data_IF_164130086332
#
_entry.id   IF_164130086332
#
_cell.length_a   1.000
_cell.length_b   1.000
_cell.length_c   1.000
_cell.angle_alpha   90.00
_cell.angle_beta   90.00
_cell.angle_gamma   90.00
#
_symmetry.space_group_name_H-M   'P 1'
#
loop_
_entity.id
_entity.type
_entity.pdbx_description
1 polymer ?
#
# COMPACT_ATOMS: atom_id res chain seq x y z
N UNK A 1 3.92 0.58 -0.94
CA UNK A 1 2.66 1.49 -1.80
C UNK A 1 3.11 3.28 -1.85
N UNK A 2 4.07 3.59 -0.72
CA UNK A 2 4.74 4.83 -1.10
C UNK A 2 5.79 4.88 -2.05
N UNK A 3 6.45 3.58 -2.98
CA UNK A 3 7.39 4.03 -3.85
C UNK A 3 6.35 4.64 -4.81
N UNK A 4 5.46 3.69 -5.04
CA UNK A 4 4.14 4.05 -6.45
C UNK A 4 3.80 5.40 -6.68
N UNK A 5 3.58 6.40 -4.73
CA UNK A 5 3.33 7.26 -4.98
C UNK A 5 4.74 8.57 -5.51
N UNK A 6 5.69 7.97 -4.89
CA UNK A 6 6.63 8.55 -4.97
C UNK A 6 6.98 8.62 -6.64
N UNK A 7 7.34 7.43 -7.63
CA UNK A 7 7.13 7.46 -8.66
C UNK A 7 6.09 8.06 -9.43
N UNK A 8 4.52 8.15 -9.35
CA UNK A 8 3.23 8.89 -9.47
C UNK A 8 4.25 10.29 -9.93
N UNK A 9 4.56 10.80 -8.55
CA UNK A 9 4.81 11.89 -8.24
C UNK A 9 5.66 12.87 -9.24
N UNK A 10 7.34 11.83 -9.06
CA UNK A 10 7.97 12.53 -10.15
C UNK A 10 7.77 12.40 -11.76
N UNK A 11 6.52 11.15 -12.22
CA UNK A 11 6.87 11.28 -13.46
C UNK A 11 5.73 11.65 -13.93
N UNK A 12 4.59 11.71 -13.43
CA UNK A 12 3.54 12.31 -13.44
C UNK A 12 2.72 10.88 -14.00
N UNK A 13 2.88 9.71 -14.15
CA UNK A 13 2.75 8.50 -14.34
C UNK A 13 3.10 7.41 -14.21
N UNK A 14 2.02 6.68 -14.15
CA UNK A 14 2.28 5.38 -13.76
C UNK A 14 1.52 4.10 -15.40
N UNK A 15 2.80 3.39 -15.29
CA UNK A 15 2.48 1.93 -16.01
C UNK A 15 1.36 1.20 -15.38
N UNK A 16 0.47 0.26 -16.42
CA UNK A 16 -0.50 -0.41 -16.08
C UNK A 16 -0.48 -1.32 -14.44
N UNK A 17 0.52 -1.99 -14.24
CA UNK A 17 0.56 -2.68 -13.16
C UNK A 17 0.98 -1.84 -12.14
N UNK A 18 1.68 -0.82 -12.36
CA UNK A 18 1.60 0.05 -10.70
C UNK A 18 0.42 0.68 -10.51
N UNK A 19 -0.30 0.97 -11.40
CA UNK A 19 -1.69 1.85 -11.17
C UNK A 19 -2.68 0.96 -10.84
N UNK A 20 -2.74 -0.19 -11.06
CA UNK A 20 -3.68 -1.80 -10.68
C UNK A 20 -3.28 -1.73 -9.01
N UNK A 21 -2.39 -2.00 -8.78
CA UNK A 21 -1.59 -2.15 -7.67
C UNK A 21 -2.32 -0.87 -6.89
N UNK A 22 -1.56 0.20 -6.97
CA UNK A 22 -1.81 1.56 -6.52
C UNK A 22 -3.59 2.20 -6.34
N UNK A 23 -4.05 1.84 -7.50
CA UNK A 23 -6.03 1.65 -7.37
C UNK A 23 -6.37 1.08 -6.16
N UNK A 24 -6.11 -0.39 -6.22
CA UNK A 24 -6.49 -1.22 -5.40
C UNK A 24 -6.06 -0.77 -3.66
N UNK A 25 -4.69 -0.21 -3.65
CA UNK A 25 -4.74 -0.02 -2.24
C UNK A 25 -5.24 1.12 -1.81
N UNK A 26 -5.78 2.53 -2.68
CA UNK A 26 -6.64 3.51 -2.43
C UNK A 26 -7.72 3.23 -2.20
N UNK A 27 -8.30 2.15 -2.92
CA UNK A 27 -9.39 1.45 -2.74
C UNK A 27 -9.62 1.32 -1.38
N UNK A 28 -8.89 0.42 -1.06
CA UNK A 28 -8.57 -0.50 0.20
C UNK A 28 -8.49 0.31 1.59
N UNK A 29 -7.99 1.78 1.20
CA UNK A 29 -7.74 2.49 2.63
C UNK A 29 -9.51 4.15 2.24
N UNK A 30 -10.56 3.11 1.48
CA UNK A 30 -11.92 4.01 1.52
C UNK A 30 -11.86 4.99 0.51
N UNK A 31 -10.86 5.04 0.01
CA UNK A 31 -11.17 6.34 -1.40
C UNK A 31 -12.76 5.84 -2.36
N UNK A 32 -13.30 6.48 -2.18
CA UNK A 32 -14.20 6.14 -3.00
C UNK A 32 -13.92 6.29 -4.82
N UNK A 33 -14.59 6.28 -6.03
CA UNK A 33 -14.44 5.86 -7.19
C UNK A 33 -14.91 7.36 -7.62
N UNK A 34 -15.21 8.03 -7.29
CA UNK A 34 -15.52 9.52 -7.67
C UNK A 34 -13.56 10.47 -7.05
N UNK A 35 -13.64 10.17 -5.83
CA UNK A 35 -12.61 10.29 -5.24
C UNK A 35 -11.22 10.22 -6.00
N UNK A 36 -11.09 8.64 -6.34
CA UNK A 36 -10.22 7.77 -7.49
C UNK A 36 -10.05 8.69 -8.28
N UNK A 37 -11.12 9.02 -9.19
CA UNK A 37 -11.13 9.30 -10.73
C UNK A 37 -10.48 10.76 -10.46
N UNK A 38 -10.38 11.57 -9.63
CA UNK A 38 -10.15 12.85 -9.24
C UNK A 38 -8.64 12.97 -9.13
N UNK A 39 -8.64 11.72 -8.05
CA UNK A 39 -7.10 11.74 -8.38
C UNK A 39 -6.07 11.41 -9.04
N UNK A 40 -6.51 10.38 -9.78
CA UNK A 40 -5.54 9.91 -11.26
C UNK A 40 -5.58 10.91 -12.47
N UNK A 41 -6.81 12.10 -12.52
CA UNK A 41 -6.77 13.06 -13.60
C UNK A 41 -6.14 13.81 -13.31
N UNK A 42 -5.74 14.32 -11.52
CA UNK A 42 -4.67 15.26 -10.86
C UNK A 42 -3.39 14.68 -11.24
N UNK A 43 -3.14 13.94 -10.98
CA UNK A 43 -1.58 12.94 -11.33
C UNK A 43 -0.95 12.70 -12.31
N UNK A 44 -2.09 12.51 -13.47
CA UNK A 44 -1.35 12.44 -14.79
C UNK A 44 -1.95 13.86 -15.68
N UNK A 45 -0.61 14.40 -15.32
CA UNK A 45 -0.86 16.24 -15.60
C UNK A 45 -0.20 16.48 -16.94
N UNK A 46 0.62 15.41 -17.73
CA UNK A 46 0.95 15.21 -19.12
C UNK A 46 -0.08 14.45 -20.26
N UNK A 47 -1.35 14.41 -19.56
CA UNK A 47 -2.38 14.06 -20.03
C UNK A 47 -3.31 14.84 -20.59
N UNK A 48 -4.11 14.74 -21.67
CA UNK A 48 -5.34 15.66 -21.77
C UNK A 48 -6.55 14.76 -21.06
N UNK A 49 -7.67 15.35 -20.87
CA UNK A 49 -9.00 14.94 -20.88
C UNK A 49 -9.45 13.56 -21.26
N UNK A 50 -9.60 14.10 -22.70
CA UNK A 50 -9.95 12.88 -23.43
C UNK A 50 -9.10 11.81 -23.63
N UNK A 51 -7.40 11.93 -23.38
CA UNK A 51 -6.81 10.63 -23.40
C UNK A 51 -7.30 10.21 -22.30
N UNK A 52 -7.67 10.95 -21.54
CA UNK A 52 -7.59 9.79 -19.57
C UNK A 52 -8.88 9.64 -19.93
N UNK A 53 -10.08 10.04 -20.27
CA UNK A 53 -11.34 9.43 -20.45
C UNK A 53 -11.44 7.92 -21.25
N UNK A 54 -10.24 7.76 -22.82
CA UNK A 54 -10.43 6.94 -23.19
C UNK A 54 -9.51 5.66 -22.53
N UNK A 55 -8.63 6.21 -22.19
CA UNK A 55 -7.20 4.97 -21.98
C UNK A 55 -7.38 4.46 -20.47
N UNK A 56 -7.83 5.68 -19.26
CA UNK A 56 -7.55 5.40 -18.07
C UNK A 56 -8.73 4.98 -16.88
N UNK A 57 -10.14 5.82 -17.46
CA UNK A 57 -11.02 6.03 -16.63
C UNK A 57 -12.05 4.88 -16.57
N UNK A 58 -12.08 3.95 -17.71
CA UNK A 58 -12.62 2.55 -18.08
C UNK A 58 -11.52 1.71 -16.98
N UNK A 59 -10.70 1.41 -17.04
CA UNK A 59 -9.77 0.72 -16.18
C UNK A 59 -10.04 1.03 -14.66
N UNK A 60 -9.77 2.33 -14.03
CA UNK A 60 -10.40 2.40 -12.79
C UNK A 60 -11.47 2.48 -12.14
N UNK A 61 -12.46 2.75 -12.99
CA UNK A 61 -14.41 2.03 -12.83
C UNK A 61 -14.11 0.44 -12.48
N UNK A 62 -13.48 -0.50 -13.50
CA UNK A 62 -13.48 -1.52 -13.88
C UNK A 62 -12.99 -2.30 -12.25
N UNK A 63 -11.83 -1.26 -11.82
CA UNK A 63 -11.29 -1.78 -10.57
C UNK A 63 -12.78 -1.96 -9.52
N UNK A 64 -13.34 -0.50 -9.13
CA UNK A 64 -13.87 -0.70 -8.75
C UNK A 64 -15.68 -1.45 -8.53
N UNK A 65 -15.98 -2.44 -9.63
CA UNK A 65 -16.76 -2.98 -10.16
C UNK A 65 -18.00 -2.78 -10.81
N UNK A 66 -17.67 -1.06 -10.80
CA UNK A 66 -18.87 -0.42 -11.98
C UNK A 66 -19.09 -0.42 -13.31
N UNK A 67 -18.11 -0.88 -13.72
CA UNK A 67 -18.37 -1.43 -15.52
C UNK A 67 -16.99 -2.36 -15.64
N UNK A 68 -18.02 -3.36 -16.46
CA UNK A 68 -17.49 -4.87 -16.81
C UNK A 68 -17.50 -5.84 -16.10
N UNK A 69 -17.02 -6.63 -16.16
CA UNK A 69 -16.76 -7.58 -15.05
C UNK A 69 -17.61 -8.65 -15.21
N UNK A 70 -17.39 -9.66 -14.26
CA UNK A 70 -18.57 -10.79 -14.19
C UNK A 70 -19.26 -10.07 -13.19
N UNK A 71 -21.19 -11.11 -13.75
CA UNK A 71 -22.28 -10.10 -12.88
C UNK A 71 -22.19 -10.36 -11.07
N UNK A 72 -21.33 -11.85 -10.79
CA UNK A 72 -20.90 -11.74 -9.26
C UNK A 72 -19.96 -10.91 -8.62
N UNK A 73 -19.15 -9.67 -9.43
CA UNK A 73 -17.93 -9.06 -9.17
C UNK A 73 -18.77 -7.62 -9.37
N UNK A 74 -20.13 -7.51 -9.63
CA UNK A 74 -21.00 -5.89 -9.81
C UNK A 74 -20.66 -5.20 -8.73
N UNK A 75 -20.41 -3.97 -8.42
CA UNK A 75 -20.39 -3.49 -7.40
C UNK A 75 -19.16 -3.76 -6.34
N UNK A 76 -18.24 -4.27 -6.44
CA UNK A 76 -17.36 -4.85 -5.18
C UNK A 76 -15.80 -4.51 -6.31
N UNK A 77 -16.30 -4.76 -7.54
CA UNK A 77 -14.49 -5.05 -8.31
C UNK A 77 -13.38 -5.96 -7.08
N UNK A 78 -12.57 -5.16 -7.95
CA UNK A 78 -11.10 -6.11 -7.40
C UNK A 78 -10.66 -5.95 -5.94
N UNK A 79 -10.21 -6.76 -5.10
CA UNK A 79 -9.66 -6.79 -3.99
C UNK A 79 -8.24 -6.37 -3.81
N UNK A 80 -8.12 -5.14 -2.96
CA UNK A 80 -6.45 -4.89 -2.37
C UNK A 80 -5.83 -5.54 -2.22
N UNK A 81 -4.42 -5.99 -3.45
CA UNK A 81 -3.77 -7.21 -3.03
C UNK A 81 -2.59 -6.98 -2.01
N UNK A 82 -3.13 -8.47 -1.28
CA UNK A 82 -1.88 -8.61 0.02
C UNK A 82 -0.45 -8.77 -0.04
N UNK A 83 0.14 -8.73 0.80
CA UNK A 83 1.54 -8.73 0.57
C UNK A 83 1.85 -10.15 0.14
N UNK A 84 0.99 -11.17 0.29
CA UNK A 84 1.53 -12.41 -0.40
C UNK A 84 1.07 -12.49 -1.64
N UNK A 85 0.42 -11.71 -2.16
CA UNK A 85 -0.03 -11.40 -3.63
C UNK A 85 0.97 -10.55 -4.19
N UNK A 86 1.52 -9.75 -3.33
CA UNK A 86 2.65 -8.85 -3.96
C UNK A 86 4.05 -9.39 -4.08
N UNK A 87 3.94 -10.63 -3.14
CA UNK A 87 5.37 -11.23 -3.31
C UNK A 87 5.92 -12.57 -3.99
N UNK A 88 4.50 -13.07 -4.63
CA UNK A 88 4.39 -14.69 -5.22
C UNK A 88 4.17 -14.36 -6.61
N UNK A 89 3.55 -13.10 -7.15
CA UNK A 89 3.02 -12.71 -8.57
C UNK A 89 4.10 -12.92 -9.09
N UNK A 90 4.17 -13.10 -10.25
CA UNK A 90 5.88 -12.82 -11.19
C UNK A 90 5.67 -11.55 -11.60
N UNK A 91 7.16 -11.11 -11.48
CA UNK A 91 7.25 -9.30 -11.77
C UNK A 91 7.16 -8.79 -12.90
N UNK A 92 6.47 -7.71 -12.79
CA UNK A 92 6.21 -6.68 -14.16
C UNK A 92 7.08 -6.49 -14.82
N UNK A 93 7.59 -6.57 -16.40
CA UNK A 93 8.45 -6.31 -17.45
C UNK A 93 8.81 -5.05 -16.75
N UNK A 94 10.09 -4.33 -17.87
CA UNK A 94 10.39 -3.50 -17.57
C UNK A 94 10.21 -2.68 -17.35
N UNK A 95 10.57 -1.64 -16.69
CA UNK A 95 9.81 -0.13 -16.60
C UNK A 95 8.73 -0.29 -15.91
N UNK A 96 7.74 -1.52 -15.59
CA UNK A 96 6.80 -1.15 -14.85
C UNK A 96 7.20 -1.05 -13.28
N UNK A 97 6.07 -0.65 -12.33
CA UNK A 97 6.51 0.05 -11.02
C UNK A 97 5.95 -1.02 -10.27
N UNK A 98 6.19 -1.22 -9.00
CA UNK A 98 5.88 -2.30 -8.52
C UNK A 98 5.44 -2.00 -6.71
N UNK A 99 4.51 -2.07 -6.07
CA UNK A 99 4.33 -1.25 -4.97
C UNK A 99 5.35 -2.31 -3.75
N UNK A 100 5.75 -2.97 -3.72
CA UNK A 100 6.92 -3.39 -2.72
C UNK A 100 8.50 -3.83 -3.14
N UNK A 101 8.95 -2.41 -2.79
CA UNK A 101 10.31 -2.55 -3.11
C UNK A 101 11.35 -3.41 -2.17
N UNK A 102 10.95 -4.16 -1.17
CA UNK A 102 11.71 -4.93 -0.40
C UNK A 102 11.70 -6.27 -1.54
N UNK A 103 10.92 -6.44 -2.46
CA UNK A 103 10.98 -7.76 -3.73
C UNK A 103 11.82 -7.17 -4.68
N UNK A 104 11.75 -5.87 -5.32
CA UNK A 104 11.75 -5.07 -6.40
C UNK A 104 13.15 -4.37 -6.53
N UNK A 105 13.85 -3.89 -5.29
CA UNK A 105 14.69 -3.15 -5.53
C UNK A 105 16.53 -4.07 -5.48
N UNK A 106 17.21 -3.45 -5.83
CA UNK A 106 18.17 -4.10 -5.19
C UNK A 106 18.69 -3.89 -3.39
N UNK A 107 19.39 -4.74 -3.28
CA UNK A 107 19.54 -4.26 -1.90
C UNK A 107 20.00 -2.69 -1.13
N UNK A 108 21.40 -2.70 -2.07
CA UNK A 108 21.66 -1.15 -1.40
C UNK A 108 20.81 0.00 -1.60
N UNK A 109 19.58 -0.30 -2.68
CA UNK A 109 18.45 0.76 -3.49
C UNK A 109 17.57 0.84 -2.18
N UNK A 110 17.47 -0.26 -1.75
CA UNK A 110 16.67 -0.29 -0.32
C UNK A 110 16.61 -0.03 0.73
N UNK A 111 18.36 -0.42 0.91
CA UNK A 111 18.91 0.26 2.23
C UNK A 111 19.27 1.86 2.35
N UNK A 112 19.48 2.63 1.36
CA UNK A 112 19.29 4.25 0.49
C UNK A 112 18.48 4.78 1.18
N UNK A 113 16.88 4.12 0.44
CA UNK A 113 15.40 4.65 0.38
C UNK A 113 15.32 4.48 1.67
N UNK A 114 15.59 3.17 2.64
CA UNK A 114 14.87 3.56 4.23
C UNK A 114 16.00 4.33 5.02
N UNK A 115 16.61 4.41 5.14
CA UNK A 115 17.77 5.87 5.82
C UNK A 115 17.50 6.72 5.21
N UNK A 116 16.76 7.62 3.79
CA UNK A 116 16.20 9.00 3.41
C UNK A 116 14.94 8.58 3.80
N UNK A 117 14.23 7.49 4.57
CA UNK A 117 12.91 7.87 5.46
C UNK A 117 13.12 7.79 6.65
N UNK A 118 14.13 7.62 7.28
CA UNK A 118 14.45 7.94 8.76
C UNK A 118 14.91 6.56 9.47
N UNK A 119 15.52 5.71 8.73
CA UNK A 119 15.96 4.42 9.53
C UNK A 119 17.40 4.34 9.73
N UNK A 120 17.71 4.71 10.63
CA UNK A 120 19.25 5.25 10.86
C UNK A 120 19.68 3.67 11.59
N UNK A 121 19.61 3.08 12.46
CA UNK A 121 19.94 2.02 13.17
C UNK A 121 20.52 1.16 12.56
N UNK A 122 21.95 0.83 12.61
CA UNK A 122 22.77 -0.15 11.42
C UNK A 122 22.36 -1.31 11.96
N UNK A 123 21.85 -2.03 12.94
CA UNK A 123 21.33 -3.30 13.61
C UNK A 123 20.06 -3.86 12.22
N UNK A 124 19.34 -2.49 12.57
CA UNK A 124 18.09 -2.80 11.97
C UNK A 124 18.34 -3.17 10.73
N UNK A 125 19.11 -2.34 9.93
CA UNK A 125 19.22 -2.34 8.74
C UNK A 125 20.45 -3.85 7.83
N UNK A 126 21.02 -4.04 9.12
CA UNK A 126 21.77 -5.20 8.52
C UNK A 126 20.42 -6.82 8.96
N UNK A 127 19.65 -6.68 9.89
CA UNK A 127 18.75 -7.62 10.15
C UNK A 127 17.74 -7.32 8.60
N UNK A 128 17.53 -6.37 7.94
CA UNK A 128 16.40 -5.92 6.53
C UNK A 128 17.52 -6.77 5.58
N UNK A 129 18.89 -6.55 5.69
CA UNK A 129 19.45 -7.03 4.71
C UNK A 129 19.28 -8.86 4.39
N UNK A 130 19.87 -9.16 5.80
CA UNK A 130 19.65 -10.63 5.81
C UNK A 130 18.13 -10.78 5.64
N UNK A 131 17.00 -10.54 6.12
CA UNK A 131 15.95 -11.14 5.53
C UNK A 131 15.66 -11.19 4.18
N UNK A 132 15.95 -9.44 3.64
CA UNK A 132 15.69 -9.26 2.11
C UNK A 132 16.52 -10.93 1.18
N UNK A 133 18.06 -11.21 1.78
CA UNK A 133 18.90 -12.20 1.45
C UNK A 133 17.55 -13.58 1.28
N UNK A 134 16.71 -13.69 2.48
CA UNK A 134 16.40 -14.79 2.57
C UNK A 134 15.05 -14.99 2.31
N UNK A 135 14.70 -13.86 0.94
CA UNK A 135 13.11 -13.71 0.53
C UNK A 135 12.20 -13.59 1.75
N UNK A 136 12.45 -13.15 2.81
CA UNK A 136 11.56 -12.63 3.94
C UNK A 136 11.18 -11.37 3.53
N UNK A 137 10.60 -10.37 2.54
CA UNK A 137 10.51 -9.12 2.41
C UNK A 137 9.35 -8.56 2.97
N UNK A 138 7.83 -9.85 3.52
CA UNK A 138 7.31 -8.93 4.54
C UNK A 138 7.44 -8.99 6.17
N UNK A 139 8.95 -9.72 6.36
CA UNK A 139 9.49 -9.51 8.11
C UNK A 139 10.29 -8.38 7.76
N UNK A 140 10.91 -7.87 6.89
CA UNK A 140 12.17 -6.78 6.66
C UNK A 140 10.72 -5.92 6.84
N UNK A 141 9.74 -5.73 6.06
CA UNK A 141 8.91 -4.43 6.18
C UNK A 141 8.15 -4.28 7.57
N UNK A 142 8.11 -5.68 8.34
CA UNK A 142 7.28 -5.54 9.57
C UNK A 142 8.21 -4.72 10.77
N UNK A 143 10.32 -4.85 10.56
CA UNK A 143 11.54 -4.40 11.21
C UNK A 143 10.84 -2.82 10.38
N UNK A 144 10.88 -2.59 9.36
CA UNK A 144 10.41 -1.00 9.46
C UNK A 144 9.36 -0.34 10.19
N UNK A 145 8.52 -1.32 10.29
CA UNK A 145 6.89 -0.46 10.83
C UNK A 145 7.67 -0.45 12.15
N UNK A 146 7.99 -1.68 12.76
CA UNK A 146 8.04 -1.53 14.25
C UNK A 146 9.36 -0.68 15.10
N UNK A 147 10.54 -0.24 14.01
CA UNK A 147 11.69 0.28 13.99
C UNK A 147 10.68 2.01 13.82
N UNK A 148 10.12 2.17 13.27
CA UNK A 148 9.42 3.86 12.53
C UNK A 148 8.47 3.94 13.80
N UNK A 149 7.30 3.03 14.48
CA UNK A 149 6.26 3.07 15.32
C UNK A 149 6.93 3.07 16.52
N UNK A 150 8.24 2.68 17.23
CA UNK A 150 8.53 1.65 18.58
C UNK A 150 8.12 2.48 19.69
N UNK A 151 7.93 4.19 19.68
CA UNK A 151 7.73 4.88 20.88
C UNK A 151 5.73 4.92 20.78
N UNK A 152 5.42 4.88 20.07
CA UNK A 152 3.79 4.76 20.02
C UNK A 152 3.20 3.12 19.52
N UNK A 153 3.89 1.91 19.68
CA UNK A 153 3.66 0.92 20.19
C UNK A 153 3.81 0.59 21.79
N UNK A 154 5.37 0.64 21.91
CA UNK A 154 5.34 0.68 23.50
C UNK A 154 3.70 1.72 24.01
N UNK A 155 3.38 2.96 23.88
CA UNK A 155 2.64 3.67 24.53
C UNK A 155 1.26 2.63 24.49
N UNK A 156 0.69 1.94 23.52
CA UNK A 156 -0.43 1.49 22.72
C UNK A 156 -0.11 -0.05 23.66
N UNK A 157 0.84 -0.47 24.05
CA UNK A 157 0.81 -2.22 25.02
C UNK A 157 0.84 -1.22 26.61
N UNK A 158 1.55 -0.47 26.92
CA UNK A 158 1.10 -0.02 28.20
C UNK A 158 0.44 0.24 28.68
N UNK A 159 -0.63 0.90 27.42
CA UNK A 159 -1.85 1.34 27.94
C UNK A 159 -2.91 0.00 28.18
N UNK A 160 -2.69 -0.84 27.42
CA UNK A 160 -3.66 -2.33 27.17
C UNK A 160 -4.43 -1.30 25.62
N UNK A 161 -4.33 -0.11 25.51
CA UNK A 161 -5.35 0.11 24.02
C UNK A 161 -5.28 -0.92 23.01
N UNK A 162 -4.35 -1.54 22.42
CA UNK A 162 -4.29 -2.62 21.40
C UNK A 162 -4.58 -3.76 21.96
N UNK A 163 -5.25 -4.48 21.39
CA UNK A 163 -5.23 -6.02 21.28
C UNK A 163 -3.88 -6.88 20.42
N UNK A 164 -3.90 -8.10 20.95
CA UNK A 164 -2.46 -9.05 20.34
C UNK A 164 -2.78 -8.94 18.78
N UNK A 165 -4.29 -9.05 18.36
CA UNK A 165 -4.29 -8.96 17.00
C UNK A 165 -4.20 -7.62 16.47
N UNK A 166 -4.02 -6.74 17.07
CA UNK A 166 -3.67 -5.55 16.52
C UNK A 166 -2.29 -5.35 16.00
N UNK A 167 -1.46 -6.38 17.17
CA UNK A 167 0.20 -6.24 17.28
C UNK A 167 0.47 -7.17 16.08
N UNK A 168 -0.11 -8.36 15.41
CA UNK A 168 0.30 -9.52 14.73
C UNK A 168 0.76 -8.79 13.83
N UNK A 169 1.97 -9.76 12.84
CA UNK A 169 2.82 -9.45 11.78
C UNK A 169 1.99 -9.04 10.56
N UNK A 170 2.40 -7.52 10.01
CA UNK A 170 1.39 -6.94 8.81
C UNK A 170 1.39 -7.85 7.60
N UNK A 171 0.50 -8.91 6.99
CA UNK A 171 0.84 -9.31 5.86
C UNK A 171 -0.26 -8.77 4.83
N UNK A 172 -0.79 -7.27 4.72
CA UNK A 172 -1.39 -6.34 4.02
C UNK A 172 -0.79 -4.67 4.01
N UNK A 173 -0.92 -4.14 2.88
CA UNK A 173 -0.23 -2.88 2.53
C UNK A 173 -1.42 -2.26 3.28
N UNK A 174 -2.54 -2.24 2.95
CA UNK A 174 -3.80 -1.17 3.97
C UNK A 174 -3.88 -1.38 5.35
N UNK A 175 -3.34 -2.91 5.83
CA UNK A 175 -3.28 -2.99 7.40
C UNK A 175 -1.92 -2.12 7.58
N UNK A 176 -1.05 -2.10 6.94
CA UNK A 176 0.36 -1.45 7.37
C UNK A 176 -0.45 -0.21 7.33
N UNK A 177 -0.70 1.02 6.63
CA UNK A 177 -1.68 1.80 6.35
C UNK A 177 -2.33 2.55 7.57
N UNK A 178 -3.64 1.42 8.00
CA UNK A 178 -4.45 1.80 8.76
C UNK A 178 -3.64 1.65 10.14
N UNK A 179 -2.83 1.20 10.66
CA UNK A 179 -2.13 0.97 11.84
C UNK A 179 -0.87 1.81 12.29
N UNK A 180 -0.55 2.49 10.58
CA UNK A 180 0.81 3.63 10.90
C UNK A 180 -0.23 4.58 11.28
N UNK A 181 -1.58 5.01 10.47
CA UNK A 181 -2.30 6.47 10.83
C UNK A 181 -2.68 6.35 12.30
N UNK A 182 -3.22 4.87 12.70
CA UNK A 182 -3.82 5.23 14.03
C UNK A 182 -2.59 5.23 15.47
N UNK A 183 -1.80 4.92 14.76
CA UNK A 183 -0.61 4.86 15.85
C UNK A 183 0.06 6.49 16.00
N UNK A 184 -0.37 6.88 14.95
CA UNK A 184 0.31 8.76 14.59
C UNK A 184 -0.63 9.56 14.62
N UNK A 185 -1.78 9.35 15.08
CA UNK A 185 -3.09 9.94 15.58
C UNK A 185 -3.79 9.41 17.10
N UNK A 186 -2.73 9.15 17.89
CA UNK A 186 -2.79 8.50 19.04
C UNK A 186 -3.33 10.38 19.82
N UNK A 187 -4.76 10.08 20.41
CA UNK A 187 -4.98 10.98 20.91
C UNK A 187 -5.83 12.16 20.24
N UNK A 188 -5.56 12.31 19.02
CA UNK A 188 -6.82 12.86 18.57
C UNK A 188 -8.04 12.15 18.04
N UNK A 189 -8.92 12.79 18.63
CA UNK A 189 -10.51 11.76 19.29
C UNK A 189 -11.17 10.96 17.93
N UNK A 190 -11.64 10.08 17.89
CA UNK A 190 -11.92 9.12 16.87
C UNK A 190 -13.11 9.79 15.92
N UNK A 191 -12.95 10.84 15.32
CA UNK A 191 -13.50 11.97 14.66
C UNK A 191 -13.45 11.37 13.00
N UNK A 192 -13.71 9.80 12.44
CA UNK A 192 -13.86 9.76 11.20
C UNK A 192 -13.34 8.73 10.57
N UNK A 193 -13.37 7.37 10.92
CA UNK A 193 -13.15 6.31 9.70
C UNK A 193 -14.16 5.78 10.12
N UNK A 194 -15.48 6.30 9.59
CA UNK A 194 -16.79 5.43 10.03
C UNK A 194 -16.41 4.38 8.19
N UNK A 195 -16.62 2.94 7.97
CA UNK A 195 -16.83 2.42 7.16
C UNK A 195 -15.87 1.29 6.30
N UNK A 196 -16.26 0.47 6.23
CA UNK A 196 -15.69 -0.70 5.64
C UNK A 196 -14.96 -1.50 6.50
N UNK A 197 -15.00 -2.01 7.57
CA UNK A 197 -14.59 -3.62 8.38
C UNK A 197 -14.58 -4.80 7.23
N UNK A 198 -13.26 -5.41 6.79
CA UNK A 198 -13.17 -6.53 6.26
C UNK A 198 -14.28 -7.62 6.60
N UNK A 199 -15.78 -7.65 5.30
CA UNK A 199 -16.56 -8.78 5.80
C UNK A 199 -15.64 -9.80 5.47
N UNK A 200 -16.15 -10.74 7.10
CA UNK A 200 -15.85 -12.10 7.16
C UNK A 200 -16.17 -12.90 5.86
N UNK A 201 -14.96 -13.44 4.93
CA UNK A 201 -14.80 -14.09 4.20
C UNK A 201 -14.97 -15.97 4.73
N UNK A 202 -16.36 -16.19 4.63
CA UNK A 202 -16.22 -17.14 4.44
C UNK A 202 -15.89 -18.60 3.48
N UNK A 203 -15.28 -19.20 3.52
CA UNK A 203 -14.72 -20.53 2.68
C UNK A 203 -15.65 -20.63 1.69
#
# INVERSE_FOLDING_TARGET
MQNLHNELRANSHLKHFGRLQYTLFLKGTGLSLEECLIFWRKSFKLITDDKFNKEYRYNIRHNYGDVGGDANRRGRGYSPYSCQKLITEPLPGPGQSHGCPYRTFATDNLIALLQRTGVADREVLSDIREDVKKHKYHIACNRVFEYTHKKEIKKVKEEGSWSAADLDTIVHPNTYFKRSWMLKHLGEGNAGIVGGGPDKMEE
#
